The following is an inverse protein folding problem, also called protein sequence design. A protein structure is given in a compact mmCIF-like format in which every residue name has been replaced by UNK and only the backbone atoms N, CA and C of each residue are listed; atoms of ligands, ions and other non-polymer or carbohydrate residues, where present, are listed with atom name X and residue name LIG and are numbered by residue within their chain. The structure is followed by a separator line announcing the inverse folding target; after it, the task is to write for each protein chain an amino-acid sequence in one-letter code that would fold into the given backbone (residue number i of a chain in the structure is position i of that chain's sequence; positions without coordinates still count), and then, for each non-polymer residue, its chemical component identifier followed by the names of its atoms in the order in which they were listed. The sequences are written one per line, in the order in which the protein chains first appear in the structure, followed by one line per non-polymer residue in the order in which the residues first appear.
data_IF_885319548987
#
_entry.id   IF_885319548987
#
_cell.length_a   1.000
_cell.length_b   1.000
_cell.length_c   1.000
_cell.angle_alpha   90.00
_cell.angle_beta   90.00
_cell.angle_gamma   90.00
#
_symmetry.space_group_name_H-M   'P 1'
#
loop_
_entity.id
_entity.type
_entity.pdbx_description
1 polymer ?
#
# COMPACT_ATOMS: atom_id res chain seq x y z
N UNK A 1 29.50 19.49 34.08
CA UNK A 1 28.85 18.67 33.92
C UNK A 1 27.69 18.37 33.99
N UNK A 2 26.34 17.99 32.74
CA UNK A 2 25.38 17.44 33.31
C UNK A 2 25.16 15.98 32.57
N UNK A 3 24.98 15.22 33.59
CA UNK A 3 24.46 13.64 33.34
C UNK A 3 23.54 13.48 32.72
N UNK A 4 24.12 12.65 31.62
CA UNK A 4 23.07 12.31 30.72
C UNK A 4 22.60 10.92 31.45
N UNK A 5 21.07 11.06 31.56
CA UNK A 5 20.61 9.62 32.55
C UNK A 5 20.31 8.62 31.44
N UNK A 6 20.78 7.60 31.75
CA UNK A 6 20.47 6.50 30.65
C UNK A 6 18.89 6.21 30.17
N UNK A 7 18.98 6.54 29.01
CA UNK A 7 17.61 6.10 28.27
C UNK A 7 17.41 4.87 28.24
N UNK A 8 16.06 4.56 28.78
CA UNK A 8 15.81 2.85 29.06
C UNK A 8 15.75 2.49 27.91
N UNK A 9 15.90 0.64 27.90
CA UNK A 9 16.41 0.17 26.64
C UNK A 9 14.98 0.08 26.02
N UNK A 10 14.72 0.70 24.71
CA UNK A 10 13.73 0.88 23.76
C UNK A 10 13.04 -0.76 24.01
N UNK A 11 12.42 -1.27 24.16
CA UNK A 11 11.71 -2.40 24.32
C UNK A 11 10.91 -2.57 22.85
N UNK A 12 12.07 -3.85 22.20
CA UNK A 12 11.65 -4.23 20.77
C UNK A 12 11.05 -4.81 20.58
N UNK A 13 9.54 -4.98 20.26
CA UNK A 13 8.68 -5.98 20.18
C UNK A 13 8.53 -6.63 18.87
N UNK A 14 8.91 -5.90 17.67
CA UNK A 14 8.75 -6.49 16.60
C UNK A 14 9.79 -7.60 16.55
N UNK A 15 9.34 -8.63 16.02
CA UNK A 15 10.01 -9.67 14.56
C UNK A 15 10.45 -9.43 13.60
N UNK A 16 11.65 -9.76 12.73
CA UNK A 16 11.52 -9.38 11.51
C UNK A 16 10.47 -10.20 10.91
N UNK A 17 9.70 -11.51 11.09
CA UNK A 17 8.68 -11.74 10.76
C UNK A 17 7.32 -10.89 10.70
N UNK A 18 7.22 -10.33 12.05
CA UNK A 18 6.24 -9.42 11.77
C UNK A 18 6.20 -8.22 11.11
N UNK A 19 7.28 -7.79 11.19
CA UNK A 19 7.82 -6.38 9.98
C UNK A 19 7.18 -6.32 8.80
N UNK A 20 8.00 -7.86 8.49
CA UNK A 20 7.61 -8.32 6.70
C UNK A 20 6.04 -8.43 6.89
N UNK A 21 5.46 -9.02 7.95
CA UNK A 21 4.01 -9.43 7.24
C UNK A 21 3.04 -8.15 7.57
N UNK A 22 3.53 -6.69 8.32
CA UNK A 22 2.70 -5.67 8.56
C UNK A 22 3.19 -4.57 6.85
N UNK A 23 4.24 -5.25 6.32
CA UNK A 23 5.01 -4.87 5.23
C UNK A 23 4.07 -5.20 3.96
N UNK A 24 3.77 -6.41 4.17
CA UNK A 24 2.56 -7.49 3.38
C UNK A 24 1.00 -6.50 3.31
N UNK A 25 1.07 -6.68 4.53
CA UNK A 25 -0.57 -6.51 4.51
C UNK A 25 -0.43 -5.06 4.32
N UNK A 26 0.15 -4.11 4.43
CA UNK A 26 0.21 -2.72 3.57
C UNK A 26 0.48 -2.37 2.48
N UNK A 27 1.35 -3.65 1.44
CA UNK A 27 0.97 -3.60 -0.12
C UNK A 27 0.28 -4.49 -0.31
N UNK A 28 -0.38 -5.52 0.01
CA UNK A 28 -1.49 -6.11 -0.12
C UNK A 28 -2.54 -5.87 -0.45
N UNK A 29 -2.90 -5.10 -1.07
CA UNK A 29 -4.82 -4.44 -1.83
C UNK A 29 -5.61 -5.59 -2.48
N UNK A 30 -6.69 -5.66 -2.32
CA UNK A 30 -7.68 -6.31 -3.30
C UNK A 30 -8.83 -5.59 -4.10
N UNK A 31 -7.87 -4.24 -3.73
CA UNK A 31 -8.46 -3.02 -4.78
C UNK A 31 -8.02 -3.29 -6.38
N UNK A 32 -6.73 -3.51 -6.23
CA UNK A 32 -6.01 -3.89 -7.26
C UNK A 32 -6.28 -5.36 -8.24
N UNK A 33 -6.58 -6.12 -8.02
CA UNK A 33 -6.74 -7.45 -8.31
C UNK A 33 -8.01 -7.53 -9.59
N UNK A 34 -9.06 -6.58 -9.60
CA UNK A 34 -9.80 -6.62 -10.81
C UNK A 34 -8.94 -6.23 -11.74
N UNK A 35 -8.05 -5.16 -11.53
CA UNK A 35 -6.99 -4.64 -12.78
C UNK A 35 -5.83 -5.26 -13.18
N UNK A 36 -5.37 -6.24 -11.95
CA UNK A 36 -4.37 -6.89 -12.34
C UNK A 36 -5.19 -8.34 -13.55
N UNK A 37 -6.43 -8.56 -13.08
CA UNK A 37 -7.27 -9.21 -13.98
C UNK A 37 -7.86 -9.22 -15.53
N UNK A 38 -7.33 -8.13 -15.67
CA UNK A 38 -7.98 -7.41 -17.24
C UNK A 38 -6.43 -7.49 -17.64
N UNK A 39 -5.38 -7.68 -17.24
CA UNK A 39 -3.83 -7.30 -17.69
C UNK A 39 -3.37 -8.99 -17.70
N UNK A 40 -4.03 -9.75 -17.06
CA UNK A 40 -4.06 -11.31 -17.33
C UNK A 40 -2.68 -11.79 -16.95
N UNK A 41 -2.32 -12.77 -17.55
CA UNK A 41 -0.52 -12.89 -17.19
C UNK A 41 0.35 -11.86 -17.74
N UNK A 42 0.55 -11.03 -18.69
CA UNK A 42 1.14 -9.49 -18.90
C UNK A 42 1.51 -8.96 -17.43
N UNK A 43 0.29 -9.10 -16.06
CA UNK A 43 0.62 -8.55 -14.91
C UNK A 43 1.49 -8.84 -14.32
N UNK A 44 2.11 -10.22 -14.23
CA UNK A 44 3.10 -11.04 -13.68
C UNK A 44 4.79 -10.17 -13.98
N UNK A 45 4.59 -9.69 -15.44
CA UNK A 45 6.02 -9.04 -15.97
C UNK A 45 5.83 -7.34 -15.19
N UNK A 46 4.95 -6.90 -15.58
CA UNK A 46 4.47 -5.55 -14.85
C UNK A 46 5.16 -5.80 -13.37
N UNK A 47 4.50 -6.29 -12.64
CA UNK A 47 5.09 -6.54 -11.18
C UNK A 47 6.12 -6.65 -10.82
N UNK A 48 7.08 -7.69 -11.94
CA UNK A 48 8.97 -8.65 -12.07
C UNK A 48 9.19 -6.97 -11.91
N UNK A 49 8.96 -6.06 -13.42
CA UNK A 49 9.52 -5.30 -13.74
C UNK A 49 10.13 -4.19 -12.50
N UNK A 50 8.31 -3.47 -11.93
CA UNK A 50 8.89 -2.91 -11.17
C UNK A 50 9.09 -3.43 -9.46
N UNK A 51 9.12 -4.48 -9.32
CA UNK A 51 10.25 -5.49 -8.26
C UNK A 51 11.36 -5.36 -8.31
N UNK A 52 11.80 -5.68 -9.70
CA UNK A 52 13.51 -5.50 -9.43
C UNK A 52 14.05 -3.99 -10.07
N UNK A 53 13.47 -3.21 -11.04
CA UNK A 53 13.22 -1.68 -11.58
C UNK A 53 13.39 -0.67 -10.03
N UNK A 54 12.18 -0.96 -9.60
CA UNK A 54 11.86 0.00 -8.05
C UNK A 54 11.55 -0.51 -6.68
N UNK A 55 11.43 -1.65 -6.44
CA UNK A 55 11.07 -1.98 -4.99
C UNK A 55 12.33 -2.32 -4.64
N UNK A 56 12.97 -3.24 -4.73
CA UNK A 56 13.83 -3.72 -4.20
C UNK A 56 15.19 -2.76 -4.30
N UNK A 57 15.61 -1.76 -5.59
CA UNK A 57 16.63 -0.73 -4.84
C UNK A 57 16.40 0.48 -4.30
N UNK A 58 14.58 0.69 -3.99
CA UNK A 58 14.18 1.92 -3.06
C UNK A 58 14.33 1.31 -1.80
N UNK A 59 14.13 -0.19 -1.43
CA UNK A 59 13.86 -0.84 -0.08
C UNK A 59 15.64 -0.43 0.65
N UNK A 60 16.09 -1.11 -0.17
CA UNK A 60 17.93 -1.30 0.03
C UNK A 60 18.25 -0.09 -0.03
N UNK A 61 17.97 0.86 -0.30
CA UNK A 61 18.86 2.20 -0.19
C UNK A 61 18.01 3.07 1.19
N UNK A 62 16.80 3.09 1.30
CA UNK A 62 15.63 3.56 2.45
C UNK A 62 16.12 2.52 4.08
N UNK A 63 17.21 0.95 3.95
CA UNK A 63 17.01 0.45 4.67
C UNK A 63 19.05 0.86 5.10
N UNK A 64 19.76 1.37 4.21
CA UNK A 64 21.09 1.96 3.99
C UNK A 64 20.80 3.21 4.95
N UNK A 65 20.08 4.02 4.36
CA UNK A 65 19.81 5.16 5.12
C UNK A 65 19.23 5.14 6.36
N UNK A 66 17.94 4.16 6.94
CA UNK A 66 18.00 3.96 8.16
C UNK A 66 18.82 4.04 9.32
N UNK A 67 19.28 2.82 8.44
CA UNK A 67 20.86 2.61 9.65
C UNK A 67 21.53 3.22 9.53
N UNK A 68 21.82 3.86 8.69
CA UNK A 68 23.33 5.04 8.70
C UNK A 68 23.15 6.17 9.55
N UNK A 69 22.01 7.02 8.85
CA UNK A 69 21.34 8.19 10.01
C UNK A 69 20.20 7.86 10.65
N UNK A 70 20.23 7.21 12.08
CA UNK A 70 19.62 7.23 13.15
C UNK A 70 18.72 8.44 13.56
N UNK A 71 18.08 9.50 12.68
CA UNK A 71 17.53 10.46 13.35
C UNK A 71 15.91 10.18 12.40
N UNK A 72 15.12 10.98 13.83
CA UNK A 72 13.88 10.78 14.00
C UNK A 72 13.65 11.50 12.82
N UNK A 73 12.71 11.30 11.97
CA UNK A 73 11.87 11.97 10.72
C UNK A 73 11.95 11.37 9.10
N UNK A 74 12.90 10.01 9.22
CA UNK A 74 12.54 9.38 7.74
C UNK A 74 13.21 9.89 6.75
N UNK A 75 12.47 10.24 5.46
CA UNK A 75 12.66 10.43 4.30
C UNK A 75 13.14 11.62 4.63
N UNK A 76 12.86 12.84 5.07
CA UNK A 76 12.96 14.11 5.75
C UNK A 76 13.81 14.65 6.32
N UNK A 77 14.67 13.45 7.24
CA UNK A 77 15.85 13.64 7.83
C UNK A 77 16.87 13.05 7.15
N UNK A 78 16.62 12.05 6.23
CA UNK A 78 17.90 11.48 5.17
C UNK A 78 18.06 12.99 4.05
N UNK A 79 16.89 13.12 3.25
CA UNK A 79 17.21 14.21 2.27
C UNK A 79 17.91 15.51 2.72
N UNK A 80 17.47 15.97 4.09
CA UNK A 80 17.96 16.76 4.66
C UNK A 80 19.52 16.89 4.90
N UNK A 81 20.09 15.90 5.25
CA UNK A 81 21.48 15.41 5.55
C UNK A 81 22.17 15.43 4.46
N UNK A 82 21.60 15.15 3.29
CA UNK A 82 22.34 15.45 2.11
C UNK A 82 22.55 16.21 1.04
N UNK A 83 20.99 16.81 1.30
CA UNK A 83 20.65 17.91 0.28
C UNK A 83 20.55 19.35 0.85
N UNK A 84 20.50 19.44 2.40
CA UNK A 84 19.85 20.85 2.64
C UNK A 84 18.00 20.87 2.83
N UNK A 85 18.24 21.53 3.90
CA UNK A 85 16.74 21.92 4.42
C UNK A 85 15.37 22.27 3.53
N UNK A 86 15.85 22.90 2.00
CA UNK A 86 15.33 22.98 1.35
C UNK A 86 14.27 21.95 0.54
N UNK A 87 15.51 20.68 0.23
CA UNK A 87 15.32 19.64 -0.50
C UNK A 87 14.62 18.83 0.20
N UNK A 88 15.01 18.54 1.84
CA UNK A 88 13.91 17.62 2.56
C UNK A 88 12.63 18.24 3.03
N UNK A 89 12.39 19.50 3.13
CA UNK A 89 11.23 19.97 2.96
C UNK A 89 10.22 19.53 1.54
N UNK A 90 10.49 19.92 0.53
CA UNK A 90 10.30 19.76 -0.82
C UNK A 90 10.10 18.02 -0.44
N UNK A 91 10.61 16.95 -0.47
CA UNK A 91 10.79 15.88 -0.15
C UNK A 91 9.56 15.26 0.77
N UNK A 92 9.50 15.93 1.80
CA UNK A 92 7.90 15.44 2.44
C UNK A 92 6.74 16.26 2.08
N UNK A 93 7.25 17.27 1.34
CA UNK A 93 6.11 17.76 0.78
C UNK A 93 4.97 17.31 0.04
N UNK A 94 6.22 16.72 -1.10
CA UNK A 94 5.66 15.84 -2.28
C UNK A 94 5.01 14.30 -1.92
N UNK A 95 5.29 14.05 -0.48
CA UNK A 95 5.26 12.55 0.19
C UNK A 95 3.35 13.12 0.94
N UNK A 96 3.64 13.99 1.18
CA UNK A 96 2.26 14.54 2.22
C UNK A 96 1.24 14.71 0.83
N UNK A 97 1.67 15.14 -0.22
CA UNK A 97 0.54 15.41 -1.75
C UNK A 97 0.20 14.38 -2.35
N UNK A 98 0.95 13.45 -2.36
CA UNK A 98 0.79 12.15 -2.69
C UNK A 98 -0.41 11.61 -1.99
N UNK A 99 0.10 11.23 -0.09
CA UNK A 99 -0.78 10.93 0.00
C UNK A 99 -2.71 11.63 0.14
N UNK A 100 -2.35 12.95 -0.09
CA UNK A 100 -3.85 13.71 -0.46
C UNK A 100 -4.35 13.17 -1.10
N UNK A 101 -3.92 12.83 -2.58
CA UNK A 101 -4.45 12.59 -3.59
C UNK A 101 -4.89 10.99 -3.94
N UNK A 102 -3.96 10.10 -2.76
CA UNK A 102 -4.14 8.94 -2.86
C UNK A 102 -5.46 8.65 -1.68
N UNK A 103 -6.13 9.34 -0.85
CA UNK A 103 -7.08 9.10 0.25
C UNK A 103 -8.50 8.81 -0.88
N UNK A 104 -8.47 9.77 -1.71
CA UNK A 104 -10.36 10.30 -2.22
C UNK A 104 -10.33 9.30 -3.45
N UNK A 105 -9.10 8.50 -4.17
CA UNK A 105 -9.33 7.75 -5.02
C UNK A 105 -9.64 5.83 -4.24
N UNK A 106 -8.86 5.59 -3.02
CA UNK A 106 -9.57 4.59 -2.21
C UNK A 106 -10.71 4.46 -1.68
N UNK A 107 -11.11 5.66 -1.10
CA UNK A 107 -12.31 6.01 -0.41
C UNK A 107 -13.65 6.15 -1.63
N UNK A 108 -13.43 6.65 -2.79
CA UNK A 108 -13.99 5.88 -3.90
C UNK A 108 -14.39 4.87 -4.14
N UNK A 109 -13.26 3.69 -4.02
CA UNK A 109 -13.55 2.51 -4.20
C UNK A 109 -14.71 2.03 -3.44
N UNK A 110 -14.59 2.39 -1.86
CA UNK A 110 -15.53 1.80 -0.68
C UNK A 110 -16.43 2.34 -1.20
N UNK A 111 -16.80 3.65 -0.92
CA UNK A 111 -17.82 4.00 -1.17
C UNK A 111 -19.07 3.24 -2.09
N UNK A 112 -18.01 3.08 -3.78
CA UNK A 112 -18.98 2.45 -4.57
C UNK A 112 -19.13 1.07 -4.11
N UNK A 113 -18.33 0.52 -3.88
CA UNK A 113 -18.47 -1.04 -3.01
C UNK A 113 -19.83 -1.22 -2.11
N UNK A 114 -19.41 -0.19 -1.25
CA UNK A 114 -20.82 -0.23 -0.45
C UNK A 114 -22.44 -0.27 -1.02
N UNK A 115 -22.32 1.18 -2.09
CA UNK A 115 -23.41 1.70 -2.62
C UNK A 115 -23.96 0.76 -3.68
N UNK A 116 -23.14 -0.22 -4.33
CA UNK A 116 -23.57 -1.26 -4.75
C UNK A 116 -23.85 -2.66 -4.14
N UNK A 117 -23.94 -2.53 -2.93
CA UNK A 117 -24.08 -3.88 -2.07
C UNK A 117 -25.52 -3.80 -2.03
N UNK A 118 -25.96 -2.24 -1.99
CA UNK A 118 -27.13 -1.99 -0.94
C UNK A 118 -28.29 -1.60 -1.98
N UNK A 119 -27.64 -0.69 -3.35
CA UNK A 119 -28.77 -0.68 -4.12
C UNK A 119 -27.60 -0.47 -5.40
N UNK A 120 -27.34 -1.28 -6.69
CA UNK A 120 -26.90 -0.84 -8.23
C UNK A 120 -27.16 0.40 -8.66
N UNK A 121 -28.50 1.21 -8.58
CA UNK A 121 -28.50 2.44 -9.02
C UNK A 121 -28.44 3.31 -8.73
N UNK A 122 -27.92 3.25 -6.89
CA UNK A 122 -27.15 4.05 -6.07
C UNK A 122 -25.94 4.68 -6.20
N UNK A 123 -25.15 3.38 -6.87
CA UNK A 123 -23.52 3.42 -6.77
C UNK A 123 -23.85 4.16 -8.71
N UNK A 124 -24.57 4.22 -9.27
CA UNK A 124 -24.15 5.08 -10.64
C UNK A 124 -24.50 6.55 -10.63
N UNK A 125 -25.21 7.15 -9.63
CA UNK A 125 -25.65 8.22 -9.27
C UNK A 125 -23.87 9.38 -8.35
N UNK A 126 -23.80 10.11 -9.32
CA UNK A 126 -22.49 10.73 -8.80
C UNK A 126 -22.38 11.23 -7.48
N UNK A 127 -24.46 11.84 -7.21
CA UNK A 127 -24.12 12.74 -5.95
C UNK A 127 -23.95 11.80 -4.87
N UNK A 128 -24.73 10.35 -4.61
CA UNK A 128 -24.98 9.03 -3.65
C UNK A 128 -23.78 9.07 -3.80
N UNK A 129 -22.66 8.81 -4.55
CA UNK A 129 -20.98 8.36 -4.89
C UNK A 129 -20.49 9.39 -3.77
N UNK A 130 -20.57 10.93 -4.03
CA UNK A 130 -19.97 11.80 -3.57
C UNK A 130 -20.47 11.90 -1.82
N UNK A 131 -21.28 12.12 -1.71
CA UNK A 131 -21.95 12.11 -0.04
C UNK A 131 -21.19 10.83 0.47
N UNK A 132 -21.40 9.49 0.05
CA UNK A 132 -20.84 8.31 0.76
C UNK A 132 -19.35 8.48 1.41
N UNK A 133 -18.78 9.22 -0.36
CA UNK A 133 -17.09 9.79 0.28
C UNK A 133 -17.17 10.66 1.21
N UNK A 134 -17.41 11.07 1.08
CA UNK A 134 -17.58 12.69 2.63
C UNK A 134 -17.88 12.01 3.75
N UNK A 135 -18.99 11.42 3.60
CA UNK A 135 -19.59 10.26 4.96
C UNK A 135 -18.09 9.32 5.68
N UNK A 136 -17.48 8.85 4.67
CA UNK A 136 -16.74 7.88 5.32
C UNK A 136 -15.55 8.51 5.67
N UNK A 137 -15.10 9.45 4.75
CA UNK A 137 -14.06 10.41 5.14
C UNK A 137 -13.96 11.25 6.64
N UNK A 138 -15.15 12.13 6.88
CA UNK A 138 -15.06 12.37 8.11
C UNK A 138 -15.68 11.10 9.15
N UNK A 139 -16.25 10.02 8.72
CA UNK A 139 -16.35 9.42 9.97
C UNK A 139 -14.89 8.31 10.23
N UNK A 140 -13.90 8.33 9.43
CA UNK A 140 -12.60 8.00 9.48
C UNK A 140 -12.60 9.07 10.40
N UNK A 141 -11.99 10.35 10.27
CA UNK A 141 -11.33 11.44 11.21
C UNK A 141 -12.39 11.57 12.25
N UNK A 142 -12.97 11.64 12.36
CA UNK A 142 -13.80 11.16 14.08
C UNK A 142 -13.51 10.22 14.65
N UNK A 143 -13.13 8.92 13.65
CA UNK A 143 -12.07 8.30 14.44
C UNK A 143 -11.15 8.22 14.75
N UNK A 144 -10.66 8.72 14.49
CA UNK A 144 -8.81 9.23 14.55
C UNK A 144 -8.92 10.11 15.34
N UNK A 145 -9.69 11.57 16.05
CA UNK A 145 -10.07 11.98 17.03
C UNK A 145 -10.35 11.34 18.48
N UNK A 146 -10.98 10.11 18.16
CA UNK A 146 -10.66 9.34 19.05
C UNK A 146 -9.54 8.66 19.93
N UNK A 147 -8.66 9.04 19.34
CA UNK A 147 -6.91 8.53 19.57
C UNK A 147 -6.61 7.12 18.85
N UNK A 148 -5.29 7.20 18.73
CA UNK A 148 -4.18 6.35 18.30
C UNK A 148 -4.68 4.88 18.92
N UNK A 149 -5.13 4.13 19.90
CA UNK A 149 -5.48 2.84 20.06
C UNK A 149 -6.79 2.49 19.47
N UNK A 150 -8.05 3.05 19.17
CA UNK A 150 -8.90 3.25 18.39
C UNK A 150 -8.96 3.06 16.87
N UNK A 151 -8.19 3.88 16.78
CA UNK A 151 -7.97 4.21 15.10
C UNK A 151 -6.90 2.81 14.63
N UNK A 152 -5.89 2.12 15.73
CA UNK A 152 -5.17 1.24 15.12
C UNK A 152 -6.22 0.13 15.57
N UNK A 153 -7.11 0.06 15.95
CA UNK A 153 -8.27 -1.19 16.52
C UNK A 153 -9.08 -1.56 14.88
N UNK A 154 -9.71 -0.18 14.81
CA UNK A 154 -10.60 -0.24 13.82
C UNK A 154 -9.60 -1.22 12.38
N UNK A 155 -8.28 -0.36 12.05
CA UNK A 155 -7.98 -0.50 11.20
C UNK A 155 -7.49 -2.03 11.09
N UNK A 156 -6.79 -2.77 12.41
CA UNK A 156 -6.30 -4.02 12.48
C UNK A 156 -7.33 -4.63 11.99
N UNK A 157 -8.63 -4.66 12.39
CA UNK A 157 -10.14 -5.00 11.93
C UNK A 157 -10.63 -4.98 10.93
N UNK A 158 -10.34 -3.88 10.24
CA UNK A 158 -10.89 -3.20 8.58
C UNK A 158 -9.67 -4.19 7.93
N UNK A 159 -8.06 -4.80 7.93
CA UNK A 159 -7.33 -5.38 7.38
C UNK A 159 -7.87 -7.13 7.51
N UNK A 160 -8.17 -7.38 8.38
CA UNK A 160 -8.30 -8.62 8.62
C UNK A 160 -9.64 -9.36 8.36
N UNK A 161 -10.70 -8.78 8.37
CA UNK A 161 -11.97 -8.79 8.03
C UNK A 161 -11.99 -8.20 6.33
N UNK A 162 -11.68 -7.19 6.18
CA UNK A 162 -11.91 -6.46 4.35
C UNK A 162 -10.76 -6.93 3.84
N UNK A 163 -9.67 -7.47 3.80
CA UNK A 163 -8.78 -7.37 3.14
C UNK A 163 -8.21 -9.61 3.28
N UNK A 164 -7.89 -10.10 4.46
CA UNK A 164 -7.12 -10.97 4.75
C UNK A 164 -7.99 -12.16 4.36
N UNK A 165 -9.30 -11.88 5.12
CA UNK A 165 -9.88 -13.02 5.03
C UNK A 165 -10.67 -13.27 3.51
N UNK A 166 -11.31 -11.99 2.70
CA UNK A 166 -11.57 -12.16 1.01
C UNK A 166 -10.76 -12.77 0.63
N UNK A 167 -9.19 -12.56 0.95
CA UNK A 167 -7.79 -12.83 0.05
C UNK A 167 -8.09 -14.24 0.16
N UNK A 168 -7.62 -14.56 1.31
CA UNK A 168 -7.98 -16.16 1.68
C UNK A 168 -8.97 -17.07 0.63
N UNK A 169 -9.97 -16.64 1.17
CA UNK A 169 -11.47 -16.78 0.80
C UNK A 169 -11.13 -17.24 -0.91
N UNK A 170 -10.99 -16.39 -1.74
CA UNK A 170 -10.98 -16.10 -3.42
C UNK A 170 -9.57 -16.93 -3.64
N UNK A 171 -8.37 -16.78 -3.09
CA UNK A 171 -6.82 -18.10 -3.36
C UNK A 171 -7.78 -19.29 -3.13
N UNK A 172 -8.45 -19.76 -2.09
CA UNK A 172 -9.25 -21.04 -1.88
C UNK A 172 -9.83 -21.07 -2.79
N UNK A 173 -10.74 -20.74 -3.63
CA UNK A 173 -11.57 -20.93 -4.74
C UNK A 173 -10.97 -21.04 -5.49
N UNK A 174 -10.07 -20.02 -6.14
CA UNK A 174 -9.10 -20.25 -7.08
C UNK A 174 -8.48 -21.53 -7.78
N UNK A 175 -7.87 -21.94 -6.61
CA UNK A 175 -7.34 -23.63 -6.04
C UNK A 175 -8.13 -24.62 -6.89
N UNK A 176 -9.49 -24.68 -5.99
CA UNK A 176 -10.66 -25.90 -6.41
C UNK A 176 -11.09 -25.40 -7.83
N UNK A 177 -11.22 -24.25 -7.84
CA UNK A 177 -11.52 -24.08 -9.85
C UNK A 177 -10.22 -24.68 -10.47
N UNK A 178 -9.30 -24.74 -10.11
CA UNK A 178 -7.80 -25.29 -10.94
C UNK A 178 -8.15 -26.47 -10.47
N UNK A 179 -8.23 -26.89 -9.60
CA UNK A 179 -8.17 -28.71 -9.43
C UNK A 179 -9.28 -29.63 -9.72
N UNK A 180 -10.87 -28.55 -10.00
CA UNK A 180 -11.75 -29.13 -10.56
C UNK A 180 -11.67 -29.22 -12.17
N UNK A 181 -10.72 -29.09 -13.12
CA UNK A 181 -10.27 -29.19 -14.43
C UNK A 181 -11.57 -28.58 -15.37
N UNK A 182 -11.62 -27.00 -14.42
CA UNK A 182 -12.65 -26.10 -15.42
C UNK A 182 -11.50 -24.96 -16.32
N UNK A 183 -12.15 -24.47 -17.18
CA UNK A 183 -11.15 -23.88 -18.32
C UNK A 183 -10.61 -22.52 -17.77
N UNK A 184 -9.62 -22.34 -17.82
CA UNK A 184 -8.51 -21.37 -17.65
C UNK A 184 -8.52 -20.25 -18.79
N UNK A 185 -9.41 -19.05 -18.25
CA UNK A 185 -9.32 -17.97 -19.29
C UNK A 185 -8.18 -17.29 -19.39
N UNK A 186 -6.66 -17.16 -18.93
CA UNK A 186 -5.74 -16.86 -19.35
C UNK A 186 -4.94 -17.22 -19.88
N UNK A 187 -4.63 -16.87 -21.20
CA UNK A 187 -3.48 -17.71 -21.69
C UNK A 187 -2.24 -17.45 -21.55
N UNK A 188 -1.50 -18.43 -20.90
CA UNK A 188 -0.25 -18.63 -20.30
C UNK A 188 0.57 -19.17 -21.58
N UNK A 189 1.31 -17.86 -22.13
CA UNK A 189 2.28 -18.24 -23.73
C UNK A 189 3.26 -17.16 -22.99
N UNK A 190 4.26 -17.43 -23.47
CA UNK A 190 5.57 -16.23 -23.56
C UNK A 190 5.45 -14.89 -24.64
N UNK A 191 4.44 -15.29 -25.22
CA UNK A 191 4.15 -14.25 -26.17
C UNK A 191 3.18 -12.80 -25.31
N UNK A 192 2.11 -13.98 -24.19
CA UNK A 192 1.30 -13.34 -23.77
C UNK A 192 1.98 -12.68 -22.50
N UNK A 193 3.13 -13.22 -22.42
CA UNK A 193 3.92 -12.80 -21.10
C UNK A 193 4.58 -11.39 -21.15
N UNK A 194 5.31 -11.24 -22.27
CA UNK A 194 6.13 -9.37 -22.72
C UNK A 194 4.84 -8.70 -22.69
N UNK A 195 3.99 -7.71 -22.40
CA UNK A 195 3.44 -6.92 -22.58
C UNK A 195 3.78 -6.14 -23.63
N UNK A 196 2.84 -5.74 -24.81
CA UNK A 196 3.46 -4.41 -26.09
C UNK A 196 3.22 -3.17 -25.00
N UNK A 197 5.02 -3.43 -24.95
CA UNK A 197 5.41 -1.69 -24.39
C UNK A 197 5.31 -0.10 -25.13
N UNK A 198 4.59 -0.30 -26.28
CA UNK A 198 4.57 0.86 -27.32
C UNK A 198 2.99 1.11 -26.97
N UNK A 199 2.09 0.14 -25.72
CA UNK A 199 1.10 0.48 -25.48
C UNK A 199 1.00 2.02 -24.57
N UNK A 200 0.08 3.17 -24.20
CA UNK A 200 -0.25 3.88 -23.54
C UNK A 200 -0.76 3.27 -21.91
N UNK A 201 -1.44 2.43 -22.17
CA UNK A 201 -2.21 1.74 -21.25
C UNK A 201 -1.35 0.80 -20.61
N UNK A 202 -0.22 -0.21 -21.33
CA UNK A 202 0.55 -0.63 -20.03
C UNK A 202 1.20 -0.01 -19.70
N UNK A 203 2.18 1.41 -20.21
CA UNK A 203 2.89 2.24 -19.35
C UNK A 203 2.06 2.97 -18.29
N UNK A 204 0.63 2.95 -18.36
CA UNK A 204 -0.15 3.46 -17.23
C UNK A 204 -0.25 2.78 -15.95
N UNK A 205 -0.74 1.32 -16.32
CA UNK A 205 -0.71 -0.03 -15.92
C UNK A 205 0.92 0.25 -14.91
N UNK A 206 2.07 -0.18 -15.95
CA UNK A 206 3.13 0.00 -14.95
C UNK A 206 3.62 1.06 -13.73
N UNK A 207 3.31 2.69 -13.94
CA UNK A 207 3.18 3.77 -13.42
C UNK A 207 2.27 3.49 -11.87
N UNK A 208 0.85 2.76 -12.22
CA UNK A 208 0.46 2.26 -10.98
C UNK A 208 0.46 1.37 -10.20
N UNK A 209 1.49 0.10 -10.77
CA UNK A 209 2.00 -1.18 -10.31
C UNK A 209 3.09 -0.20 -9.13
N UNK A 210 4.20 0.50 -10.10
CA UNK A 210 5.39 1.04 -9.17
C UNK A 210 4.65 1.90 -8.01
N UNK A 211 3.41 3.18 -8.03
CA UNK A 211 2.90 3.36 -7.09
C UNK A 211 2.45 2.28 -6.08
N UNK A 212 2.07 1.23 -6.54
CA UNK A 212 1.30 0.40 -5.18
C UNK A 212 2.26 -0.21 -4.62
N UNK A 213 3.88 0.33 -5.24
CA UNK A 213 5.14 -0.35 -3.73
C UNK A 213 5.89 0.73 -3.36
N UNK A 214 4.94 2.02 -3.04
CA UNK A 214 5.46 3.45 -3.03
C UNK A 214 5.05 3.17 -0.81
N UNK A 215 5.81 3.62 -0.72
CA UNK A 215 5.55 3.64 1.45
C UNK A 215 6.51 2.89 1.56
N UNK A 216 7.12 1.76 1.12
CA UNK A 216 7.95 0.78 1.70
C UNK A 216 9.12 1.56 2.62
N UNK A 217 9.34 2.78 2.38
CA UNK A 217 10.39 3.97 2.94
C UNK A 217 9.95 3.97 4.24
N UNK A 218 8.27 4.22 4.54
CA UNK A 218 7.19 4.35 6.26
C UNK A 218 7.81 3.29 6.74
N UNK A 219 8.34 2.05 6.72
CA UNK A 219 8.87 0.32 7.50
C UNK A 219 10.12 0.69 7.64
N UNK A 220 11.24 1.28 7.08
CA UNK A 220 12.49 1.10 7.45
C UNK A 220 12.99 2.05 8.97
N UNK A 221 12.46 3.64 9.18
CA UNK A 221 11.73 3.90 9.87
C UNK A 221 11.83 3.27 11.45
N UNK A 222 10.90 1.77 10.66
CA UNK A 222 10.82 0.98 11.84
C UNK A 222 11.92 0.00 12.65
N UNK A 223 13.04 0.44 11.30
CA UNK A 223 14.07 -0.98 11.41
C UNK A 223 14.71 -1.49 12.79
N UNK A 224 14.91 -0.16 13.63
CA UNK A 224 15.42 -0.38 14.80
C UNK A 224 14.26 -0.56 16.02
N UNK A 225 13.27 -1.19 15.93
CA UNK A 225 12.33 -1.21 16.67
C UNK A 225 12.52 -2.94 16.52
N UNK A 226 12.83 -3.56 15.55
CA UNK A 226 13.38 -5.21 14.97
C UNK A 226 14.74 -5.61 16.28
N UNK A 227 13.60 -6.77 16.54
CA UNK A 227 14.15 -7.69 17.72
C UNK A 227 15.77 -8.70 16.91
#
# INVERSE_FOLDING_TARGET
MSQKSPSAPAQRPLNIFLLAMINVAAICSLKNWPLNAMYGFSSLFFYLVAALGFFIPSALVSAELASGWPKNGGIYAWIKEAMGHKMGFLAIWMQWISNVVWYPTTLSFVAIVICQSFNPLLANSSLYTFIAILALYWGATFVNFRGMKLSGWVSTCGVIVGTMIPGVFIITLGILWLLSGKPIEITMSWKTFVPDLSSVSGISYLAGTILGFSGIEMSAVHARDVV
#
